data_IF_173393322668
#
_entry.id   IF_173393322668
#
_cell.length_a   1.000
_cell.length_b   1.000
_cell.length_c   1.000
_cell.angle_alpha   90.00
_cell.angle_beta   90.00
_cell.angle_gamma   90.00
#
_symmetry.space_group_name_H-M   'P 1'
#
loop_
_entity.id
_entity.type
_entity.pdbx_description
1 polymer ?
#
# COMPACT_ATOMS: atom_id res chain seq x y z
N UNK A 1 -22.88 3.62 -2.83
CA UNK A 1 -22.17 3.60 -4.35
C UNK A 1 -20.48 4.04 -3.80
N UNK A 2 -19.35 3.56 -4.51
CA UNK A 2 -18.10 4.14 -3.93
C UNK A 2 -17.94 5.47 -4.35
N UNK A 3 -17.52 6.13 -3.39
CA UNK A 3 -17.02 7.48 -4.16
C UNK A 3 -15.88 7.23 -4.81
N UNK A 4 -15.22 6.34 -4.63
CA UNK A 4 -13.99 6.13 -5.26
C UNK A 4 -13.89 5.08 -6.48
N UNK A 5 -13.56 5.14 -7.48
CA UNK A 5 -13.50 3.96 -8.93
C UNK A 5 -12.35 2.86 -8.20
N UNK A 6 -12.30 2.14 -9.03
CA UNK A 6 -11.20 0.85 -8.65
C UNK A 6 -9.78 1.88 -9.11
N UNK A 7 -9.68 2.79 -10.44
CA UNK A 7 -8.70 2.94 -11.15
C UNK A 7 -8.53 3.89 -10.08
N UNK A 8 -8.82 4.73 -9.35
CA UNK A 8 -8.38 5.64 -8.17
C UNK A 8 -7.97 5.21 -7.39
N UNK A 9 -8.50 3.64 -6.19
CA UNK A 9 -7.87 2.78 -5.54
C UNK A 9 -6.45 2.83 -6.13
N UNK A 10 -6.67 1.81 -7.01
CA UNK A 10 -5.60 1.17 -7.72
C UNK A 10 -4.18 2.44 -7.80
N UNK A 11 -4.58 3.31 -7.79
CA UNK A 11 -3.11 4.41 -7.93
C UNK A 11 -3.04 4.89 -6.29
N UNK A 12 -3.88 5.00 -5.36
CA UNK A 12 -3.68 5.30 -4.30
C UNK A 12 -3.18 3.93 -3.94
N UNK A 13 -3.11 2.84 -3.91
CA UNK A 13 -2.04 1.71 -3.88
C UNK A 13 -0.67 1.78 -4.17
N UNK A 14 -0.58 2.33 -5.68
CA UNK A 14 1.05 2.40 -6.69
C UNK A 14 1.58 3.36 -5.73
N UNK A 15 1.17 4.34 -5.41
CA UNK A 15 1.69 5.34 -4.52
C UNK A 15 2.18 5.37 -3.29
N UNK A 16 0.85 4.48 -2.59
CA UNK A 16 1.56 4.16 -1.03
C UNK A 16 2.73 3.04 -1.25
N UNK A 17 3.07 2.28 -2.21
CA UNK A 17 3.69 1.18 -2.49
C UNK A 17 5.46 2.21 -3.04
N UNK A 18 5.20 2.76 -3.87
CA UNK A 18 6.10 4.12 -4.00
C UNK A 18 7.16 4.39 -2.57
N UNK A 19 5.76 4.77 -2.18
CA UNK A 19 6.32 5.99 -0.47
C UNK A 19 6.90 4.46 -0.27
N UNK A 20 6.26 3.32 0.45
CA UNK A 20 7.17 2.69 1.06
C UNK A 20 8.12 2.02 0.25
N UNK A 21 8.73 2.17 -0.69
CA UNK A 21 9.91 1.78 -1.47
C UNK A 21 10.67 3.23 -1.01
N UNK A 22 10.32 4.12 -1.04
CA UNK A 22 11.32 5.37 -0.95
C UNK A 22 11.73 4.97 0.26
N UNK A 23 10.82 5.75 1.09
CA UNK A 23 11.28 5.54 2.85
C UNK A 23 12.01 3.84 3.36
N UNK A 24 12.32 3.37 2.97
CA UNK A 24 12.46 1.76 3.19
C UNK A 24 14.16 1.58 2.31
N UNK A 25 14.21 2.49 1.46
CA UNK A 25 15.56 2.56 0.31
C UNK A 25 16.98 2.40 1.67
N UNK A 26 17.61 1.68 1.56
CA UNK A 26 19.05 1.86 2.21
C UNK A 26 18.78 1.23 3.69
N UNK A 27 17.26 0.97 4.47
CA UNK A 27 17.08 0.58 5.50
C UNK A 27 17.32 -0.74 6.02
N UNK A 28 17.98 -1.11 6.68
CA UNK A 28 18.10 -2.65 7.59
C UNK A 28 17.29 -2.67 8.85
N UNK A 29 17.18 -4.28 8.86
CA UNK A 29 16.14 -4.55 9.80
C UNK A 29 16.35 -4.01 11.14
N UNK A 30 17.59 -4.00 11.70
CA UNK A 30 17.72 -3.46 12.82
C UNK A 30 17.39 -2.34 13.77
N UNK A 31 16.60 -1.09 12.21
CA UNK A 31 16.59 -0.24 12.25
C UNK A 31 14.72 -0.22 12.52
N UNK A 32 14.37 -0.72 12.43
CA UNK A 32 12.54 -1.34 11.99
C UNK A 32 12.22 -1.33 13.52
N UNK A 33 11.71 -0.11 14.56
CA UNK A 33 11.60 0.34 15.70
C UNK A 33 10.63 0.55 16.01
N UNK A 34 9.76 1.03 17.18
CA UNK A 34 8.40 1.91 17.27
C UNK A 34 9.08 3.24 17.58
N UNK A 35 10.40 3.60 18.16
CA UNK A 35 10.50 5.00 18.15
C UNK A 35 11.52 5.38 16.97
N UNK A 36 11.59 4.69 15.97
CA UNK A 36 11.59 5.42 14.70
C UNK A 36 10.56 5.79 13.73
N UNK A 37 10.47 6.96 13.26
CA UNK A 37 10.18 7.64 12.58
C UNK A 37 9.48 7.02 10.97
N UNK A 38 10.93 6.82 10.75
CA UNK A 38 10.64 6.21 9.43
C UNK A 38 9.63 4.88 9.32
N UNK A 39 10.01 3.63 9.98
CA UNK A 39 9.28 2.99 10.88
C UNK A 39 7.88 2.67 10.92
N UNK A 40 7.46 4.14 11.34
CA UNK A 40 6.59 4.37 11.86
C UNK A 40 5.36 4.99 10.36
N UNK A 41 6.42 5.69 9.98
CA UNK A 41 5.58 6.33 8.41
C UNK A 41 5.38 5.11 7.11
N UNK A 42 6.25 4.32 7.11
CA UNK A 42 6.24 3.16 6.77
C UNK A 42 4.99 2.57 7.16
N UNK A 43 4.81 2.10 8.41
CA UNK A 43 3.92 1.67 8.88
C UNK A 43 2.41 2.25 8.62
N UNK A 44 2.33 3.10 9.02
CA UNK A 44 0.96 4.20 8.39
C UNK A 44 0.33 3.43 6.71
N UNK A 45 2.02 3.73 5.51
CA UNK A 45 1.70 3.61 4.16
C UNK A 45 1.13 1.95 4.44
N UNK A 46 1.59 0.96 5.05
CA UNK A 46 0.65 -0.17 4.90
C UNK A 46 -0.13 -0.62 5.49
N UNK A 47 -1.21 0.47 6.14
CA UNK A 47 -2.80 0.76 6.84
C UNK A 47 -3.14 1.59 5.26
N UNK A 48 -2.80 2.70 4.75
CA UNK A 48 -3.28 3.07 3.58
C UNK A 48 -3.36 1.92 2.29
N UNK A 49 -2.58 0.57 2.29
CA UNK A 49 -2.38 0.06 1.08
C UNK A 49 -3.09 -0.99 1.23
N UNK A 50 -3.48 -1.98 2.31
CA UNK A 50 -4.27 -2.52 2.80
C UNK A 50 -6.03 -2.43 2.77
N UNK A 51 -6.02 -0.55 3.08
CA UNK A 51 -7.59 -0.35 2.84
C UNK A 51 -7.76 -0.02 1.36
N UNK A 52 -6.60 -0.02 0.46
CA UNK A 52 -7.52 0.34 -0.14
C UNK A 52 -7.63 -0.62 -1.47
N UNK A 53 -6.50 -1.53 -0.94
CA UNK A 53 -6.67 -3.05 -1.70
C UNK A 53 -8.26 -3.91 -1.47
N UNK A 54 -8.31 -3.41 -0.02
CA UNK A 54 -9.91 -4.24 0.64
C UNK A 54 -10.96 -3.67 0.32
N UNK A 55 -11.19 -2.12 -0.69
CA UNK A 55 -12.21 -1.75 -0.85
C UNK A 55 -12.34 -1.85 -2.91
N UNK A 56 -10.91 -2.56 -3.51
CA UNK A 56 -10.82 -3.21 -5.09
C UNK A 56 -12.21 -3.34 -4.88
N UNK A 57 -12.71 -3.67 -6.02
CA UNK A 57 -14.05 -4.41 -6.76
C UNK A 57 -13.60 -5.34 -6.68
N UNK A 58 -14.65 -7.09 -6.90
CA UNK A 58 -14.35 -8.01 -6.64
C UNK A 58 -13.94 -8.56 -7.88
N UNK A 59 -15.11 -7.93 -9.40
CA UNK A 59 -14.35 -7.63 -10.42
C UNK A 59 -13.58 -7.22 -10.71
N UNK A 60 -12.38 -6.69 -10.24
CA UNK A 60 -11.63 -5.55 -10.49
C UNK A 60 -10.76 -6.72 -10.48
N UNK A 61 -10.51 -7.17 -8.69
CA UNK A 61 -9.53 -8.48 -8.55
C UNK A 61 -9.69 -9.58 -9.13
N UNK A 62 -10.48 -10.02 -9.56
CA UNK A 62 -10.82 -11.20 -10.39
C UNK A 62 -10.11 -11.02 -11.78
N UNK A 63 -10.21 -9.66 -12.51
CA UNK A 63 -9.30 -9.29 -13.67
C UNK A 63 -7.75 -9.47 -13.42
N UNK A 64 -7.23 -9.05 -12.34
CA UNK A 64 -5.83 -9.35 -12.02
C UNK A 64 -5.42 -10.21 -10.99
N UNK A 65 -5.51 -11.52 -11.26
CA UNK A 65 -5.15 -12.48 -10.53
C UNK A 65 -3.86 -12.24 -10.17
N UNK A 66 -3.12 -11.82 -10.53
CA UNK A 66 -1.70 -12.23 -10.22
C UNK A 66 -0.92 -11.14 -9.09
N UNK A 67 -2.19 -10.89 -8.81
CA UNK A 67 -1.83 -9.74 -7.32
C UNK A 67 -2.73 -10.81 -5.94
N UNK A 68 -2.33 -11.09 -5.20
CA UNK A 68 -2.59 -11.38 -3.50
C UNK A 68 -3.46 -10.33 -2.52
N UNK A 69 -4.53 -10.37 -3.96
CA UNK A 69 -5.73 -9.21 -3.04
C UNK A 69 -5.86 -8.93 -1.69
N UNK A 70 -5.67 -10.28 -1.15
CA UNK A 70 -6.19 -10.70 0.40
C UNK A 70 -4.73 -10.56 1.18
N UNK A 71 -3.93 -11.03 0.55
CA UNK A 71 -2.79 -10.75 1.12
C UNK A 71 -1.87 -9.41 1.22
N UNK A 72 -2.72 -8.57 0.19
CA UNK A 72 -2.02 -7.03 0.21
C UNK A 72 -3.29 -6.31 1.77
N UNK A 73 -4.39 -6.37 2.04
CA UNK A 73 -5.29 -6.28 2.31
C UNK A 73 -5.28 -6.57 3.76
N UNK A 74 -4.68 -7.81 3.90
CA UNK A 74 -4.43 -8.12 5.20
C UNK A 74 -3.51 -7.87 5.83
N UNK A 75 -2.17 -7.32 4.93
CA UNK A 75 -0.84 -6.37 5.84
C UNK A 75 -0.87 -5.62 7.18
N UNK A 76 -1.91 -5.22 7.57
CA UNK A 76 -2.31 -4.73 8.71
C UNK A 76 -2.29 -5.72 10.10
N UNK A 77 -3.03 -6.42 9.58
CA UNK A 77 -3.49 -7.81 10.66
C UNK A 77 -2.33 -8.23 10.90
N UNK A 78 -1.07 -8.39 10.05
CA UNK A 78 0.15 -9.53 9.92
C UNK A 78 0.74 -8.36 10.80
N UNK A 79 0.82 -7.33 10.35
CA UNK A 79 2.33 -6.37 10.93
C UNK A 79 1.53 -5.98 12.46
N UNK A 80 0.09 -5.50 12.85
CA UNK A 80 -0.34 -4.88 14.16
C UNK A 80 -1.15 -5.86 14.84
N UNK A 81 -0.23 -5.67 16.08
CA UNK A 81 -0.66 -6.69 16.84
C UNK A 81 -1.69 -6.14 18.11
N UNK A 82 -1.77 -4.47 17.90
CA UNK A 82 -2.40 -3.94 19.08
C UNK A 82 -1.55 -2.54 18.85
N UNK A 83 -1.60 -1.43 19.86
CA UNK A 83 -1.00 -0.43 19.19
C UNK A 83 0.55 0.08 19.93
N UNK A 84 0.86 -1.74 20.72
CA UNK A 84 2.17 -1.31 21.44
C UNK A 84 2.75 -2.62 20.90
N UNK A 85 2.11 -3.77 19.94
CA UNK A 85 2.76 -4.69 19.70
C UNK A 85 2.99 -4.84 17.53
N UNK A 86 3.66 -4.37 17.18
CA UNK A 86 4.48 -4.84 15.87
C UNK A 86 5.24 -5.52 15.38
N UNK A 87 5.00 -6.26 14.10
CA UNK A 87 5.61 -7.23 14.12
C UNK A 87 7.15 -7.17 13.14
N UNK A 88 7.86 -6.73 13.83
CA UNK A 88 9.06 -5.91 12.69
C UNK A 88 9.72 -6.87 11.67
N UNK A 89 9.18 -8.37 12.07
CA UNK A 89 10.17 -9.36 11.51
C UNK A 89 9.55 -9.69 10.24
N UNK A 90 7.98 -9.66 10.46
CA UNK A 90 6.78 -10.18 9.58
C UNK A 90 7.15 -8.35 8.52
N UNK A 91 7.04 -7.33 9.23
CA UNK A 91 6.99 -6.37 8.15
C UNK A 91 8.75 -5.91 7.31
N UNK A 92 9.70 -6.68 7.84
CA UNK A 92 10.87 -6.40 7.18
C UNK A 92 10.72 -7.73 5.88
N UNK A 93 10.11 -9.04 6.14
CA UNK A 93 9.88 -9.87 4.92
C UNK A 93 9.01 -9.77 3.94
N UNK A 94 7.74 -8.49 4.76
CA UNK A 94 7.57 -7.73 3.70
C UNK A 94 7.85 -6.66 2.75
N UNK A 95 8.37 -5.93 3.17
CA UNK A 95 9.44 -4.94 2.52
C UNK A 95 10.58 -5.09 1.72
N UNK A 96 11.22 -6.96 1.78
CA UNK A 96 11.87 -7.37 1.47
C UNK A 96 11.81 -8.14 -0.04
N UNK A 97 10.47 -8.92 0.45
CA UNK A 97 9.75 -10.05 -0.58
C UNK A 97 8.58 -8.88 -1.05
N UNK A 98 7.19 -9.13 -0.92
CA UNK A 98 6.22 -8.71 -1.07
C UNK A 98 6.33 -7.48 -2.14
N UNK A 99 6.53 -6.16 -1.58
CA UNK A 99 6.55 -4.75 -2.36
C UNK A 99 7.21 -4.93 -3.23
N UNK A 100 8.27 -5.44 -3.47
CA UNK A 100 9.42 -5.06 -4.82
C UNK A 100 8.82 -5.94 -5.44
N UNK A 101 7.59 -7.44 -5.37
CA UNK A 101 6.69 -8.03 -6.05
C UNK A 101 5.86 -6.89 -6.47
N UNK A 102 5.25 -6.77 -5.52
CA UNK A 102 3.77 -5.96 -6.18
C UNK A 102 4.08 -4.60 -6.65
N UNK A 103 5.17 -3.87 -6.62
CA UNK A 103 5.14 -2.49 -7.06
C UNK A 103 4.86 -2.50 -9.06
N UNK A 104 5.50 -3.82 -9.59
CA UNK A 104 5.80 -3.78 -10.86
C UNK A 104 4.42 -4.23 -11.65
N UNK A 105 3.80 -5.25 -11.08
CA UNK A 105 2.18 -5.57 -11.08
C UNK A 105 1.33 -4.01 -11.23
N UNK A 106 1.73 -3.47 -10.13
CA UNK A 106 0.73 -2.10 -9.88
C UNK A 106 0.75 -0.95 -10.96
N UNK A 107 2.47 -1.37 -11.53
CA UNK A 107 2.68 -0.54 -12.24
C UNK A 107 2.22 -0.44 -13.48
N UNK A 108 2.21 -2.40 -14.09
CA UNK A 108 1.37 -2.17 -15.27
C UNK A 108 -0.20 -1.96 -15.30
N UNK A 109 -0.66 -2.58 -14.41
CA UNK A 109 -2.13 -2.15 -13.95
C UNK A 109 -2.60 -0.72 -14.22
N UNK A 110 -2.22 -0.16 -13.51
CA UNK A 110 -2.34 1.70 -13.66
C UNK A 110 -1.62 2.24 -15.28
N UNK A 111 -0.60 1.85 -15.65
CA UNK A 111 -0.45 2.27 -17.15
C UNK A 111 -1.66 2.07 -17.80
N UNK A 112 -2.14 0.90 -17.69
CA UNK A 112 -3.28 0.35 -18.60
C UNK A 112 -4.77 1.29 -18.35
N UNK A 113 -4.54 1.67 -17.19
CA UNK A 113 -5.65 2.27 -16.97
C UNK A 113 -6.30 3.48 -18.15
N UNK A 114 -7.76 4.26 -18.36
CA UNK A 114 -8.21 5.08 -18.63
C UNK A 114 -7.50 6.31 -18.26
N UNK A 115 -7.68 7.11 -18.18
CA UNK A 115 -7.36 8.87 -17.38
C UNK A 115 -8.65 8.54 -16.70
N UNK A 116 -8.26 9.00 -15.34
CA UNK A 116 -8.94 9.32 -14.24
C UNK A 116 -9.11 10.45 -14.56
N UNK A 117 -10.33 11.45 -14.71
CA UNK A 117 -10.78 12.50 -14.73
C UNK A 117 -9.62 13.54 -13.19
N UNK A 118 -9.23 14.25 -13.33
CA UNK A 118 -8.49 15.25 -12.60
C UNK A 118 -9.55 15.32 -11.51
N UNK A 119 -8.64 15.38 -10.21
CA UNK A 119 -9.35 15.97 -8.90
C UNK A 119 -8.66 17.36 -9.01
N UNK A 120 -9.86 18.47 -8.53
CA UNK A 120 -9.03 19.72 -7.83
C UNK A 120 -7.92 19.62 -7.14
N UNK A 121 -6.46 20.17 -7.36
CA UNK A 121 -5.47 19.81 -6.67
C UNK A 121 -5.91 20.73 -5.18
N UNK A 122 -6.46 21.60 -5.26
CA UNK A 122 -6.95 22.14 -3.79
C UNK A 122 -7.90 21.57 -2.65
N UNK A 123 -8.26 20.37 -3.38
CA UNK A 123 -8.71 19.11 -2.35
C UNK A 123 -7.85 18.51 -1.11
N UNK A 124 -6.84 18.67 -2.14
CA UNK A 124 -5.65 17.94 -1.40
C UNK A 124 -4.86 18.87 -0.37
N UNK A 125 -5.12 20.36 -0.63
CA UNK A 125 -4.59 21.28 0.42
C UNK A 125 -5.27 21.47 1.59
N UNK A 126 -6.47 21.43 1.25
CA UNK A 126 -7.29 21.20 2.95
C UNK A 126 -6.99 19.54 3.86
N UNK A 127 -6.22 19.43 3.02
CA UNK A 127 -5.84 17.96 4.28
C UNK A 127 -4.66 18.05 4.83
#
# INVERSE_FOLDING_TARGET
MSEYRDETRLEHMLEAVRRIRRMSDGLKRDRLAVDDERTMAIAYQFVVLGEAANRISASCAAAHPEIDWAGVAGFRHRLVHGYDQVDYDVMWHILETDIPALLPELEKIVAGLPPVPSQPKNLMTFL
#
